data_IF_607578062476
#
_entry.id   IF_607578062476
#
_cell.length_a   1.000
_cell.length_b   1.000
_cell.length_c   1.000
_cell.angle_alpha   90.00
_cell.angle_beta   90.00
_cell.angle_gamma   90.00
#
_symmetry.space_group_name_H-M   'P 1'
#
loop_
_entity.id
_entity.type
_entity.pdbx_description
1 polymer ?
#
# COMPACT_ATOMS: atom_id res chain seq x y z
N UNK A 1 -24.65 -0.73 -13.27
CA UNK A 1 -23.97 -1.58 -13.79
C UNK A 1 -22.55 -1.31 -12.49
N UNK A 2 -21.58 -1.62 -12.76
CA UNK A 2 -20.37 -1.68 -12.02
C UNK A 2 -19.79 -1.33 -13.45
N UNK A 3 -18.75 -0.26 -12.87
CA UNK A 3 -17.73 0.22 -13.96
C UNK A 3 -16.25 -0.24 -13.18
N UNK A 4 -15.47 -0.74 -14.02
CA UNK A 4 -13.72 -1.37 -13.82
C UNK A 4 -12.92 -0.54 -14.89
N UNK A 5 -12.19 0.43 -14.43
CA UNK A 5 -11.20 0.76 -14.92
C UNK A 5 -9.76 0.34 -14.64
N UNK A 6 -9.03 -0.17 -15.41
CA UNK A 6 -7.46 -0.19 -15.05
C UNK A 6 -6.66 0.53 -15.54
N UNK A 7 -5.41 0.47 -14.58
CA UNK A 7 -4.73 1.96 -14.94
C UNK A 7 -3.25 1.48 -14.44
N UNK A 8 -2.29 1.53 -14.96
CA UNK A 8 -1.21 1.61 -14.44
C UNK A 8 -0.30 2.88 -14.22
N UNK A 9 -0.01 3.06 -12.79
CA UNK A 9 0.76 3.84 -11.98
C UNK A 9 1.92 3.95 -11.14
N UNK A 10 3.22 4.46 -10.68
CA UNK A 10 4.11 3.71 -10.18
C UNK A 10 4.04 4.86 -8.75
N UNK A 11 3.69 3.99 -7.70
CA UNK A 11 3.17 3.97 -6.56
C UNK A 11 4.25 4.62 -5.70
N UNK A 12 5.87 4.80 -5.89
CA UNK A 12 6.70 5.54 -5.83
C UNK A 12 6.66 7.34 -6.22
N UNK A 13 5.77 7.42 -7.39
CA UNK A 13 5.85 8.82 -8.20
C UNK A 13 4.36 9.48 -8.01
N UNK A 14 4.51 10.50 -7.11
CA UNK A 14 3.36 11.44 -6.81
C UNK A 14 2.08 11.44 -7.99
N UNK A 15 2.90 12.26 -8.64
CA UNK A 15 2.32 12.76 -10.07
C UNK A 15 1.99 11.37 -11.04
N UNK A 16 2.34 10.23 -10.92
CA UNK A 16 2.21 8.85 -11.86
C UNK A 16 0.72 9.07 -10.79
N UNK A 17 0.74 8.80 -9.77
CA UNK A 17 -0.96 8.65 -8.95
C UNK A 17 -2.15 9.45 -9.18
N UNK A 18 -1.54 10.92 -9.13
CA UNK A 18 -2.59 11.69 -9.41
C UNK A 18 -3.07 11.77 -11.12
N UNK A 19 -2.73 11.05 -11.77
CA UNK A 19 -3.30 10.92 -13.28
C UNK A 19 -4.49 10.22 -12.95
N UNK A 20 -4.64 9.86 -12.00
CA UNK A 20 -5.83 8.56 -11.76
C UNK A 20 -6.81 9.40 -11.03
N UNK A 21 -6.63 10.48 -10.98
CA UNK A 21 -7.97 11.77 -10.37
C UNK A 21 -8.99 12.06 -11.26
N UNK A 22 -10.59 11.63 -11.10
CA UNK A 22 -11.21 11.84 -11.73
C UNK A 22 -12.22 13.20 -11.71
N UNK A 23 -13.08 13.53 -12.50
CA UNK A 23 -13.95 14.95 -12.19
C UNK A 23 -14.74 14.25 -10.35
N UNK A 24 -14.55 13.75 -9.76
CA UNK A 24 -14.99 13.32 -8.50
C UNK A 24 -13.94 12.94 -7.66
N UNK A 25 -13.99 12.95 -6.52
CA UNK A 25 -12.74 12.46 -5.56
C UNK A 25 -13.17 10.94 -5.05
N UNK A 26 -12.36 10.07 -4.73
CA UNK A 26 -12.82 8.71 -4.34
C UNK A 26 -13.33 9.03 -2.96
N UNK A 27 -14.00 7.91 -2.87
CA UNK A 27 -14.64 7.80 -1.01
C UNK A 27 -13.76 6.87 -0.53
N UNK A 28 -12.86 6.12 -1.21
CA UNK A 28 -12.00 4.72 -0.99
C UNK A 28 -11.16 4.40 -1.17
N UNK A 29 -9.77 4.26 -0.80
CA UNK A 29 -8.84 3.28 -1.50
C UNK A 29 -8.36 2.11 -0.82
N UNK A 30 -7.92 1.13 -1.57
CA UNK A 30 -7.57 0.14 -0.86
C UNK A 30 -6.38 0.02 -1.28
N UNK A 31 -5.35 -0.97 -0.52
CA UNK A 31 -3.71 -1.23 -0.99
C UNK A 31 -3.46 -2.30 -0.01
N UNK A 32 -3.72 -3.48 -0.87
CA UNK A 32 -3.75 -4.90 -0.16
C UNK A 32 -2.10 -5.42 -0.43
N UNK A 33 -1.41 -5.92 0.74
CA UNK A 33 -0.30 -5.69 0.84
C UNK A 33 1.07 -5.19 -0.35
N UNK A 34 0.59 -4.38 -0.85
CA UNK A 34 1.18 -3.83 -1.79
C UNK A 34 2.36 -2.46 -1.39
N UNK A 35 2.15 -2.30 0.10
CA UNK A 35 2.64 -0.53 0.74
C UNK A 35 4.10 -1.48 1.49
N UNK A 36 4.59 -2.50 1.11
CA UNK A 36 5.64 -3.13 2.59
C UNK A 36 6.74 -3.04 0.73
N UNK A 37 6.13 -3.47 -0.66
CA UNK A 37 7.27 -3.59 -1.26
C UNK A 37 7.52 -2.04 -2.14
N UNK A 38 6.94 -1.00 -1.23
CA UNK A 38 7.45 0.40 -2.35
C UNK A 38 9.03 1.32 -1.59
N UNK A 39 9.83 1.24 -2.14
CA UNK A 39 11.24 1.73 -1.34
C UNK A 39 10.45 3.30 -1.01
N UNK A 40 9.92 4.15 -1.18
CA UNK A 40 9.63 5.41 -0.88
C UNK A 40 7.95 5.74 -0.55
N UNK A 41 7.34 5.80 0.11
CA UNK A 41 5.89 5.20 0.63
C UNK A 41 5.41 7.03 0.95
N UNK A 42 6.04 7.98 0.60
CA UNK A 42 5.64 9.01 1.13
C UNK A 42 5.05 9.76 -0.05
N UNK A 43 5.13 9.62 -1.75
CA UNK A 43 4.38 10.11 -2.44
C UNK A 43 2.93 9.11 -2.66
N UNK A 44 2.92 8.06 -2.45
CA UNK A 44 1.87 7.30 -2.48
C UNK A 44 0.58 7.84 -1.46
N UNK A 45 1.38 8.12 0.29
CA UNK A 45 -0.14 8.77 0.89
C UNK A 45 -0.17 10.16 0.58
N UNK A 46 0.60 10.73 0.17
CA UNK A 46 0.25 11.74 -0.17
C UNK A 46 -0.70 12.26 -1.24
N UNK A 47 -0.20 11.46 -2.47
CA UNK A 47 -1.06 11.27 -3.58
C UNK A 47 -3.05 11.17 -3.26
N UNK A 48 -2.70 9.94 -2.26
CA UNK A 48 -3.86 9.26 -1.71
C UNK A 48 -4.64 10.10 -1.13
N UNK A 49 -4.22 10.72 -0.40
CA UNK A 49 -4.69 11.85 0.57
C UNK A 49 -5.58 13.41 0.02
N UNK A 50 -4.51 13.14 -1.59
CA UNK A 50 -5.40 14.42 -2.08
C UNK A 50 -6.22 14.00 -3.11
N UNK A 51 -6.23 12.79 -3.42
CA UNK A 51 -7.16 12.31 -4.42
C UNK A 51 -8.67 11.65 -3.35
N UNK A 52 -8.36 11.27 -2.09
CA UNK A 52 -9.51 10.97 -1.41
C UNK A 52 -10.70 11.96 -0.93
N UNK A 53 -11.92 12.08 -0.74
CA UNK A 53 -12.44 13.17 -0.42
C UNK A 53 -12.66 13.44 0.79
N UNK A 54 -12.85 14.50 1.84
CA UNK A 54 -12.58 14.73 3.24
C UNK A 54 -12.92 13.84 4.27
N UNK A 55 -13.80 12.93 4.11
CA UNK A 55 -14.99 11.73 4.68
C UNK A 55 -13.93 9.97 4.29
N UNK A 56 -12.66 10.34 3.42
CA UNK A 56 -12.53 9.24 2.63
C UNK A 56 -11.61 8.20 3.12
N UNK A 57 -11.64 6.68 2.74
CA UNK A 57 -11.28 5.72 3.99
C UNK A 57 -9.77 5.53 2.98
N UNK A 58 -9.51 5.62 3.60
CA UNK A 58 -7.74 4.59 3.21
C UNK A 58 -7.60 2.84 4.13
N UNK A 59 -7.79 1.93 3.24
CA UNK A 59 -7.84 0.62 3.93
C UNK A 59 -6.44 0.14 3.71
N UNK A 60 -5.70 -0.26 4.15
CA UNK A 60 -4.61 -0.66 3.64
C UNK A 60 -4.04 -2.65 4.91
N UNK A 61 -3.40 -3.24 3.82
CA UNK A 61 -3.19 -4.43 5.12
C UNK A 61 -1.37 -4.77 4.58
N UNK A 62 -0.60 -5.21 5.47
CA UNK A 62 0.70 -5.18 5.47
C UNK A 62 1.09 -7.04 6.28
N UNK A 63 1.85 -6.92 5.71
CA UNK A 63 1.97 -8.92 6.53
C UNK A 63 2.60 -8.38 7.77
N UNK A 64 1.55 -9.67 8.56
CA UNK A 64 2.12 -9.69 9.48
C UNK A 64 3.88 -10.37 10.06
N UNK A 65 4.49 -9.69 11.30
CA UNK A 65 5.47 -10.23 11.07
C UNK A 65 6.16 -11.41 11.53
N UNK A 66 4.71 -12.20 11.95
CA UNK A 66 4.57 -13.75 12.23
C UNK A 66 4.52 -14.75 11.39
N UNK A 67 3.88 -14.12 10.48
CA UNK A 67 3.42 -15.11 9.05
C UNK A 67 3.82 -14.77 7.96
N UNK A 68 5.56 -14.26 7.92
CA UNK A 68 6.38 -13.99 7.02
C UNK A 68 6.72 -15.69 6.38
N UNK A 69 7.13 -15.93 5.46
CA UNK A 69 7.39 -17.07 4.56
C UNK A 69 8.75 -17.15 4.91
N UNK A 70 9.35 -18.49 6.22
CA UNK A 70 10.75 -18.24 6.84
C UNK A 70 11.45 -18.81 5.46
N UNK A 71 12.24 -18.13 4.57
CA UNK A 71 13.28 -18.51 4.02
C UNK A 71 13.98 -17.70 4.74
N UNK A 72 15.41 -18.62 4.66
CA UNK A 72 16.75 -17.91 4.98
C UNK A 72 17.16 -16.67 5.09
N UNK A 73 16.47 -16.17 3.76
CA UNK A 73 16.41 -14.95 3.94
C UNK A 73 16.12 -13.29 4.69
N UNK A 74 15.12 -13.70 5.52
CA UNK A 74 13.95 -12.87 5.73
C UNK A 74 14.01 -12.94 7.28
N UNK A 75 15.09 -13.76 7.94
CA UNK A 75 15.25 -13.62 9.64
C UNK A 75 15.80 -12.51 9.98
N UNK A 76 15.08 -11.52 11.39
CA UNK A 76 15.42 -10.55 11.73
C UNK A 76 16.04 -11.70 13.05
N UNK A 77 16.94 -11.25 13.87
CA UNK A 77 17.88 -11.31 14.92
C UNK A 77 16.80 -11.69 16.15
N UNK A 78 15.78 -11.01 15.90
CA UNK A 78 14.59 -10.90 17.52
C UNK A 78 13.74 -11.91 17.26
N UNK A 79 12.90 -12.56 15.71
CA UNK A 79 12.62 -14.04 14.95
C UNK A 79 13.55 -14.96 15.55
N UNK A 80 15.19 -14.80 15.44
CA UNK A 80 15.63 -16.46 15.84
C UNK A 80 15.45 -16.37 17.10
N UNK A 81 15.40 -15.81 18.18
CA UNK A 81 15.73 -15.87 20.09
C UNK A 81 14.21 -16.80 19.67
N UNK A 82 13.16 -16.40 19.40
CA UNK A 82 11.38 -16.96 19.69
C UNK A 82 11.99 -18.29 19.37
N UNK A 83 12.58 -19.22 17.84
CA UNK A 83 12.28 -20.36 17.63
C UNK A 83 13.42 -21.36 17.92
N UNK A 84 13.98 -20.68 19.02
CA UNK A 84 15.35 -21.15 19.57
C UNK A 84 14.66 -22.22 21.36
N UNK A 85 13.91 -21.88 21.66
CA UNK A 85 13.05 -21.88 23.04
C UNK A 85 12.04 -23.38 22.86
#
# INVERSE_FOLDING_TARGET
>A
MIQIEFCVADAASRESILTLKRNRLFTKAVSNMAIMDIRDIEPLFMAVYELLDENGIFVFATQHPCFVTLTEKYMTTSQLLWYCD
#
